data_IF_187339936343
#
_entry.id   IF_187339936343
#
_cell.length_a   1.000
_cell.length_b   1.000
_cell.length_c   1.000
_cell.angle_alpha   90.00
_cell.angle_beta   90.00
_cell.angle_gamma   90.00
#
_symmetry.space_group_name_H-M   'P 1'
#
loop_
_entity.id
_entity.type
_entity.pdbx_description
1 polymer ?
#
# COMPACT_ATOMS: atom_id res chain seq x y z
N UNK A 1 -15.89 8.69 1.31
CA UNK A 1 -15.16 7.39 0.99
C UNK A 1 -15.00 6.56 -0.03
N UNK A 2 -16.26 5.67 -0.43
CA UNK A 2 -16.46 5.10 -1.38
C UNK A 2 -16.21 5.59 -2.85
N UNK A 3 -17.29 6.90 -2.93
CA UNK A 3 -16.89 7.79 -4.17
C UNK A 3 -15.42 8.08 -4.29
N UNK A 4 -14.49 7.98 -3.70
CA UNK A 4 -13.41 8.10 -3.91
C UNK A 4 -12.29 7.10 -4.38
N UNK A 5 -13.22 5.88 -3.73
CA UNK A 5 -12.84 4.46 -4.23
C UNK A 5 -12.87 4.08 -5.93
N UNK A 6 -14.10 4.60 -6.33
CA UNK A 6 -14.74 4.69 -7.83
C UNK A 6 -13.70 5.39 -8.47
N UNK A 7 -12.82 6.50 -8.03
CA UNK A 7 -11.75 6.88 -9.16
C UNK A 7 -11.12 6.21 -9.48
N UNK A 8 -10.48 4.97 -8.54
CA UNK A 8 -9.19 4.16 -8.76
C UNK A 8 -9.36 3.28 -9.99
N UNK A 9 -10.77 3.05 -10.23
CA UNK A 9 -11.50 2.40 -11.45
C UNK A 9 -10.81 2.82 -12.80
N UNK A 10 -10.19 1.29 -13.65
CA UNK A 10 -9.43 1.65 -15.11
C UNK A 10 -7.91 1.92 -14.79
N UNK A 11 -7.57 2.17 -15.80
CA UNK A 11 -6.11 1.94 -16.21
C UNK A 11 -4.81 2.95 -15.61
N UNK A 12 -4.22 3.09 -14.80
CA UNK A 12 -3.87 4.43 -14.40
C UNK A 12 -1.86 4.21 -14.26
N UNK A 13 -1.41 5.29 -13.63
CA UNK A 13 0.21 5.33 -13.42
C UNK A 13 0.19 5.14 -11.64
N UNK A 14 0.73 4.37 -11.04
CA UNK A 14 0.60 4.31 -9.86
C UNK A 14 1.95 4.34 -8.97
N UNK A 15 2.38 4.64 -9.59
CA UNK A 15 3.70 4.99 -8.86
C UNK A 15 3.93 6.63 -7.69
N UNK A 16 2.74 7.31 -7.69
CA UNK A 16 2.27 7.87 -6.65
C UNK A 16 1.75 7.60 -5.52
N UNK A 17 1.28 6.10 -5.81
CA UNK A 17 0.37 5.03 -5.16
C UNK A 17 1.00 3.95 -4.61
N UNK A 18 2.56 4.02 -4.58
CA UNK A 18 2.94 2.49 -4.44
C UNK A 18 4.11 3.01 -3.57
N UNK A 19 5.52 1.69 -3.42
CA UNK A 19 6.67 1.77 -3.21
C UNK A 19 7.40 1.62 -4.10
N UNK A 20 7.91 2.28 -5.44
CA UNK A 20 8.84 1.97 -6.21
C UNK A 20 9.75 0.63 -5.84
N UNK A 21 9.45 -0.21 -6.88
CA UNK A 21 10.51 -1.25 -6.45
C UNK A 21 11.70 -1.38 -7.72
N UNK A 22 12.58 -0.43 -8.03
CA UNK A 22 13.18 0.06 -9.08
C UNK A 22 14.14 -1.10 -9.04
N UNK A 23 14.73 -1.41 -7.64
CA UNK A 23 15.77 -2.28 -7.74
C UNK A 23 15.71 -3.90 -8.23
N UNK A 24 13.95 -4.16 -7.95
CA UNK A 24 13.56 -5.43 -8.52
C UNK A 24 13.60 -5.19 -10.17
N UNK A 25 13.92 -4.28 -10.82
CA UNK A 25 13.04 -3.74 -12.26
C UNK A 25 12.08 -3.77 -12.38
N UNK A 26 11.29 -2.94 -11.49
CA UNK A 26 10.17 -2.23 -12.06
C UNK A 26 9.98 -1.14 -12.31
N UNK A 27 9.60 -0.84 -13.28
CA UNK A 27 9.86 0.49 -14.31
C UNK A 27 8.47 0.51 -14.94
N UNK A 28 7.22 -0.24 -14.77
CA UNK A 28 6.10 -0.40 -16.00
C UNK A 28 4.98 -0.03 -14.74
N UNK A 29 4.58 1.15 -13.63
CA UNK A 29 3.70 1.49 -12.94
C UNK A 29 2.40 1.63 -13.21
N UNK A 30 1.66 1.34 -14.59
CA UNK A 30 0.62 1.08 -14.90
C UNK A 30 0.04 -0.27 -14.72
N UNK A 31 -1.21 -0.04 -13.90
CA UNK A 31 -2.01 -1.00 -13.58
C UNK A 31 -3.49 -0.57 -13.65
N UNK A 32 -4.35 -1.96 -13.91
CA UNK A 32 -5.93 -1.62 -14.24
C UNK A 32 -6.64 -2.72 -13.47
N UNK A 33 -7.17 -1.54 -12.57
CA UNK A 33 -8.39 -1.65 -11.51
C UNK A 33 -9.69 -1.70 -11.84
N UNK A 34 -10.64 -3.41 -11.88
CA UNK A 34 -11.71 -3.46 -11.79
C UNK A 34 -12.58 -2.90 -11.42
N UNK A 35 -12.52 -2.97 -10.22
CA UNK A 35 -13.67 -2.52 -9.09
C UNK A 35 -13.11 -2.13 -8.08
N UNK A 36 -13.53 -1.11 -7.01
CA UNK A 36 -13.23 -0.89 -6.00
C UNK A 36 -13.80 0.47 -4.93
N UNK A 37 -14.56 -0.47 -4.03
CA UNK A 37 -15.54 -0.24 -3.44
C UNK A 37 -15.53 -0.24 -1.91
N UNK A 38 -15.42 0.91 -1.25
CA UNK A 38 -15.48 0.99 0.46
C UNK A 38 -17.59 0.41 0.99
N UNK A 39 -17.36 -0.59 1.44
CA UNK A 39 -18.62 -0.91 1.94
C UNK A 39 -18.96 -1.71 3.32
N UNK A 40 -20.21 -1.37 3.55
CA UNK A 40 -20.67 -2.49 5.26
C UNK A 40 -19.92 -3.95 5.52
N UNK A 41 -18.90 -4.11 6.33
CA UNK A 41 -18.36 -5.13 6.17
C UNK A 41 -19.67 -6.49 6.68
N UNK A 42 -20.61 -5.99 7.60
CA UNK A 42 -21.87 -6.75 7.65
C UNK A 42 -22.84 -6.21 7.09
N UNK A 43 -23.24 -6.99 6.15
CA UNK A 43 -24.02 -6.28 5.21
C UNK A 43 -25.76 -6.68 5.75
N UNK A 44 -25.83 -7.68 6.57
CA UNK A 44 -26.99 -7.96 7.31
C UNK A 44 -27.57 -7.23 8.47
N UNK A 45 -26.37 -6.56 9.23
CA UNK A 45 -26.89 -5.49 10.22
C UNK A 45 -27.82 -4.39 9.59
N UNK A 46 -29.13 -4.58 9.80
CA UNK A 46 -29.88 -3.61 9.56
C UNK A 46 -29.10 -2.14 10.47
N UNK A 47 -28.61 -0.60 9.51
CA UNK A 47 -28.37 0.15 10.07
C UNK A 47 -29.21 0.87 10.98
N UNK A 48 -29.42 0.61 12.13
CA UNK A 48 -30.78 1.24 13.06
C UNK A 48 -30.04 2.34 13.50
N UNK A 49 -28.72 2.50 13.68
CA UNK A 49 -28.00 3.59 14.21
C UNK A 49 -26.72 3.79 14.11
N UNK A 50 -26.12 4.99 13.60
CA UNK A 50 -24.64 5.21 13.86
C UNK A 50 -23.61 4.83 14.67
N UNK A 51 -22.75 3.33 15.21
CA UNK A 51 -22.06 2.75 15.91
C UNK A 51 -21.02 3.28 15.61
N UNK A 52 -19.99 3.92 16.08
CA UNK A 52 -18.50 4.39 15.89
C UNK A 52 -17.44 3.26 15.76
N UNK A 53 -18.16 1.72 16.06
CA UNK A 53 -17.02 0.68 15.96
C UNK A 53 -17.97 -0.12 14.92
N UNK A 54 -18.43 0.64 13.99
CA UNK A 54 -19.30 0.16 12.86
C UNK A 54 -17.56 -0.24 11.71
N UNK A 55 -17.39 -1.83 11.37
CA UNK A 55 -16.37 -2.07 10.35
C UNK A 55 -16.95 -1.78 8.68
N UNK A 56 -16.38 -1.33 8.06
CA UNK A 56 -16.12 -1.30 6.85
C UNK A 56 -14.88 -1.65 6.36
N UNK A 57 -15.17 -1.87 4.50
CA UNK A 57 -14.28 -2.90 4.26
C UNK A 57 -13.63 -2.25 2.85
N UNK A 58 -12.59 -2.12 2.31
CA UNK A 58 -12.54 -1.68 1.05
C UNK A 58 -11.92 -3.21 0.00
N UNK A 59 -13.15 -3.11 -0.61
CA UNK A 59 -12.64 -4.39 -1.44
C UNK A 59 -12.02 -3.59 -3.26
N UNK A 60 -10.91 -4.22 -3.56
CA UNK A 60 -10.41 -3.95 -5.21
C UNK A 60 -10.31 -4.89 -5.81
N UNK A 61 -10.38 -5.15 -6.99
CA UNK A 61 -10.33 -6.22 -7.76
C UNK A 61 -9.43 -5.46 -9.32
N UNK A 62 -8.49 -6.21 -9.04
CA UNK A 62 -7.39 -5.61 -10.46
C UNK A 62 -6.52 -6.79 -11.14
N UNK A 63 -5.99 -6.77 -12.12
CA UNK A 63 -5.20 -7.65 -12.96
C UNK A 63 -3.95 -8.15 -12.27
N UNK A 64 -2.93 -6.84 -11.57
CA UNK A 64 -2.05 -6.76 -11.16
C UNK A 64 -1.93 -5.91 -9.96
N UNK A 65 -1.17 -5.69 -8.48
CA UNK A 65 -1.38 -4.73 -7.89
C UNK A 65 0.65 -4.88 -7.65
N UNK A 66 1.12 -3.18 -7.77
CA UNK A 66 2.53 -3.04 -7.29
C UNK A 66 2.98 -3.28 -6.07
N UNK A 67 4.05 -3.11 -5.37
CA UNK A 67 4.57 -3.32 -4.18
C UNK A 67 3.67 -2.20 -3.15
N UNK A 68 3.11 -2.75 -1.91
CA UNK A 68 2.40 -2.11 -1.26
C UNK A 68 1.25 -0.90 -2.05
N UNK A 69 0.81 -1.23 -3.10
CA UNK A 69 -0.47 -0.36 -3.64
C UNK A 69 -1.70 -0.51 -2.90
N UNK A 70 -2.52 -1.40 -2.92
CA UNK A 70 -3.65 -1.19 -1.81
C UNK A 70 -3.34 -0.73 -0.49
N UNK A 71 -2.29 -1.18 0.27
CA UNK A 71 -2.01 0.11 1.34
C UNK A 71 -1.93 1.44 1.29
N UNK A 72 -1.47 1.89 0.25
CA UNK A 72 -1.25 3.12 -0.19
C UNK A 72 -2.47 4.01 -0.36
N UNK A 73 -3.31 3.03 -1.46
CA UNK A 73 -4.93 3.48 -2.05
C UNK A 73 -5.65 3.55 -0.74
N UNK A 74 -5.27 2.33 0.32
CA UNK A 74 -6.32 2.80 1.74
C UNK A 74 -6.09 4.02 2.36
N UNK A 75 -4.84 4.05 2.46
CA UNK A 75 -4.26 5.34 3.42
C UNK A 75 -4.76 6.40 2.84
N UNK A 76 -5.09 7.26 1.21
CA UNK A 76 -5.23 8.06 0.68
C UNK A 76 -7.41 8.15 0.57
N UNK A 77 -7.98 7.08 1.08
CA UNK A 77 -9.06 6.73 1.49
C UNK A 77 -9.11 7.08 2.86
N UNK A 78 -8.84 7.05 3.54
CA UNK A 78 -8.51 7.68 5.08
C UNK A 78 -8.58 8.91 5.36
N UNK A 79 -7.26 9.79 4.86
CA UNK A 79 -7.04 10.83 4.34
C UNK A 79 -8.18 11.72 4.49
N UNK A 80 -9.18 11.35 3.01
CA UNK A 80 -10.53 11.13 2.49
C UNK A 80 -11.64 11.25 3.20
N UNK A 81 -11.48 10.35 4.26
CA UNK A 81 -12.44 10.06 5.04
C UNK A 81 -12.00 10.80 6.49
N UNK A 82 -11.48 11.21 6.73
CA UNK A 82 -11.19 12.22 8.05
C UNK A 82 -11.31 13.79 7.43
N UNK A 83 -12.19 13.76 5.84
CA UNK A 83 -11.93 15.31 5.13
C UNK A 83 -10.93 15.85 5.24
N UNK A 84 -9.57 15.60 5.70
CA UNK A 84 -8.15 16.13 5.10
C UNK A 84 -7.94 16.77 3.60
N UNK A 85 -8.40 15.37 2.99
CA UNK A 85 -8.13 15.48 1.57
C UNK A 85 -10.36 15.67 0.88
N UNK A 86 -9.96 16.00 -0.77
CA UNK A 86 -11.23 15.41 -0.76
C UNK A 86 -11.08 14.48 -2.27
N UNK A 87 -11.55 13.85 -2.56
CA UNK A 87 -11.99 13.19 -3.48
C UNK A 87 -10.81 13.22 -4.92
N UNK A 88 -10.87 14.22 -5.39
CA UNK A 88 -10.05 14.33 -6.59
C UNK A 88 -8.60 14.56 -6.45
N UNK A 89 -8.11 14.23 -4.96
CA UNK A 89 -6.45 13.88 -5.14
C UNK A 89 -5.78 13.39 -5.53
N UNK A 90 -7.04 11.88 -6.02
CA UNK A 90 -6.37 10.69 -6.72
C UNK A 90 -6.36 11.02 -8.11
N UNK A 91 -7.26 11.99 -8.78
CA UNK A 91 -6.96 12.44 -10.56
C UNK A 91 -5.68 12.68 -9.91
N UNK A 92 -5.41 13.63 -9.01
CA UNK A 92 -3.92 15.00 -9.18
C UNK A 92 -2.82 13.37 -8.82
N UNK A 93 -3.02 12.86 -7.72
CA UNK A 93 -1.99 11.62 -7.86
C UNK A 93 -2.15 10.97 -9.21
N UNK A 94 -2.68 10.45 -10.39
CA UNK A 94 -2.80 9.92 -11.40
C UNK A 94 -1.95 10.65 -12.76
N UNK A 95 -2.38 12.58 -12.37
CA UNK A 95 -1.54 13.04 -12.98
C UNK A 95 -0.16 13.26 -12.85
N UNK A 96 0.69 12.31 -13.90
CA UNK A 96 2.14 12.37 -13.86
C UNK A 96 2.89 13.25 -14.46
N UNK A 97 2.55 13.89 -15.64
CA UNK A 97 2.39 15.01 -16.28
C UNK A 97 3.02 16.48 -15.41
N UNK A 98 2.31 16.80 -14.42
CA UNK A 98 1.52 17.70 -13.52
C UNK A 98 2.56 17.14 -12.40
N UNK A 99 2.36 16.08 -11.86
CA UNK A 99 2.94 15.24 -10.71
C UNK A 99 3.98 14.62 -10.49
N UNK A 100 5.13 14.43 -11.13
CA UNK A 100 5.75 13.36 -11.20
C UNK A 100 6.56 12.55 -10.39
N UNK A 101 6.08 12.80 -9.02
CA UNK A 101 6.94 12.80 -8.35
C UNK A 101 6.21 12.96 -6.57
N UNK A 102 5.88 11.24 -5.79
CA UNK A 102 5.04 10.69 -4.56
C UNK A 102 5.32 11.95 -3.59
N UNK A 103 4.28 12.57 -3.28
CA UNK A 103 4.31 13.18 -1.76
C UNK A 103 4.49 12.00 -0.59
N UNK A 104 4.72 12.39 0.25
CA UNK A 104 5.12 11.84 1.71
C UNK A 104 3.78 11.72 2.39
N UNK A 105 3.62 10.04 2.54
CA UNK A 105 2.76 9.75 3.58
C UNK A 105 2.48 8.50 3.88
N UNK A 106 2.13 8.27 5.03
CA UNK A 106 1.94 7.29 5.63
C UNK A 106 1.27 6.26 5.17
N UNK A 107 1.58 4.98 4.88
CA UNK A 107 0.47 3.75 4.62
C UNK A 107 -0.53 3.62 5.52
N UNK A 108 -1.35 2.33 5.08
CA UNK A 108 -2.15 2.01 6.18
C UNK A 108 -1.78 0.52 6.26
N UNK A 109 -1.86 0.13 7.85
CA UNK A 109 -1.45 -1.15 8.29
C UNK A 109 -1.49 -2.27 7.62
N UNK A 110 -0.54 -3.21 7.68
CA UNK A 110 -0.79 -4.62 6.56
C UNK A 110 -1.86 -5.49 7.40
N UNK A 111 -2.06 -5.80 8.23
CA UNK A 111 -3.17 -6.85 9.67
C UNK A 111 -4.72 -6.99 8.16
N UNK A 112 -5.32 -5.98 8.07
CA UNK A 112 -6.28 -5.66 7.31
C UNK A 112 -6.28 -6.28 5.99
N UNK A 113 -5.48 -6.23 5.81
CA UNK A 113 -5.30 -6.55 3.93
C UNK A 113 -5.08 -7.91 4.05
N UNK A 114 -5.79 -8.54 2.82
CA UNK A 114 -6.45 -10.05 2.72
C UNK A 114 -5.93 -10.22 1.29
N UNK A 115 -6.22 -11.18 0.71
CA UNK A 115 -6.02 -11.69 -0.39
C UNK A 115 -7.23 -12.88 -0.39
N UNK A 116 -8.31 -12.14 -0.81
CA UNK A 116 -9.53 -13.06 -0.57
C UNK A 116 -9.85 -14.55 -1.46
N UNK A 117 -9.91 -13.75 -2.85
CA UNK A 117 -10.42 -14.22 -3.97
C UNK A 117 -9.04 -13.92 -4.78
N UNK A 118 -9.48 -14.89 -5.82
CA UNK A 118 -8.31 -15.28 -7.36
C UNK A 118 -9.14 -15.83 -8.40
N UNK A 119 -9.44 -15.06 -9.04
CA UNK A 119 -10.80 -15.51 -10.34
C UNK A 119 -9.52 -15.84 -11.74
N UNK A 120 -10.06 -17.59 -12.01
CA UNK A 120 -9.71 -17.92 -13.10
C UNK A 120 -10.77 -18.19 -14.24
N UNK A 121 -10.38 -17.66 -15.18
CA UNK A 121 -11.55 -18.62 -16.42
C UNK A 121 -11.86 -20.06 -16.36
N UNK A 122 -12.49 -20.45 -17.03
CA UNK A 122 -13.02 -22.03 -17.54
C UNK A 122 -12.66 -22.72 -15.97
N UNK A 123 -11.94 -22.45 -15.00
CA UNK A 123 -11.78 -23.31 -14.09
C UNK A 123 -12.84 -23.56 -12.68
N UNK A 124 -13.38 -24.86 -12.51
CA UNK A 124 -14.27 -25.14 -11.61
C UNK A 124 -13.35 -25.78 -10.03
N UNK A 125 -13.71 -24.79 -9.71
CA UNK A 125 -13.43 -25.14 -7.51
C UNK A 125 -13.65 -26.68 -7.27
N UNK A 126 -13.10 -27.56 -6.86
CA UNK A 126 -13.48 -28.51 -6.31
C UNK A 126 -12.86 -28.65 -4.58
N UNK A 127 -14.19 -28.24 -3.91
CA UNK A 127 -13.31 -27.99 -2.53
C UNK A 127 -13.16 -29.86 -1.68
N UNK A 128 -12.28 -30.09 -0.79
CA UNK A 128 -12.38 -31.25 -0.54
C UNK A 128 -13.12 -31.03 1.24
N UNK A 129 -14.18 -32.12 1.25
CA UNK A 129 -15.17 -31.64 2.49
C UNK A 129 -14.05 -31.95 3.73
N UNK A 130 -13.23 -32.41 4.18
CA UNK A 130 -12.67 -32.84 5.69
C UNK A 130 -12.10 -30.90 5.22
N UNK A 131 -11.59 -30.89 4.50
CA UNK A 131 -10.34 -29.82 4.24
C UNK A 131 -11.55 -28.72 4.78
N UNK A 132 -12.77 -28.43 3.95
CA UNK A 132 -13.62 -27.67 4.34
C UNK A 132 -14.52 -27.44 5.74
N UNK A 133 -14.88 -28.67 6.06
CA UNK A 133 -14.92 -28.23 7.49
C UNK A 133 -13.89 -28.26 8.81
N UNK A 134 -12.80 -28.63 8.06
CA UNK A 134 -11.70 -28.29 9.19
C UNK A 134 -11.45 -26.84 8.98
N UNK A 135 -11.46 -26.33 8.06
CA UNK A 135 -11.59 -24.40 7.60
C UNK A 135 -12.58 -24.16 8.51
N UNK A 136 -13.76 -24.56 8.51
CA UNK A 136 -15.03 -23.46 8.97
C UNK A 136 -14.88 -23.91 9.99
N UNK A 137 -14.35 -25.01 10.96
CA UNK A 137 -14.74 -25.06 12.03
C UNK A 137 -13.53 -24.16 12.87
N UNK A 138 -12.36 -23.99 11.99
CA UNK A 138 -11.04 -23.28 12.61
C UNK A 138 -11.39 -21.97 12.61
N UNK A 139 -12.13 -21.34 11.97
CA UNK A 139 -12.39 -19.97 11.78
C UNK A 139 -13.78 -19.61 12.92
N UNK A 140 -14.63 -20.96 13.15
CA UNK A 140 -15.49 -20.30 13.86
C UNK A 140 -14.87 -20.42 15.91
N UNK A 141 -13.99 -21.04 15.52
CA UNK A 141 -12.84 -21.14 16.86
C UNK A 141 -12.44 -19.83 17.11
N UNK A 142 -11.82 -19.23 16.39
CA UNK A 142 -11.08 -17.64 15.94
C UNK A 142 -12.20 -16.57 16.21
N UNK A 143 -13.34 -16.77 14.99
CA UNK A 143 -14.09 -15.84 15.40
C UNK A 143 -14.36 -15.29 16.92
N UNK A 144 -15.00 -17.07 17.34
CA UNK A 144 -15.75 -16.75 18.84
C UNK A 144 -14.13 -16.41 20.28
N UNK A 145 -13.28 -16.44 19.91
CA UNK A 145 -12.47 -15.55 20.10
C UNK A 145 -12.49 -14.24 20.46
N UNK A 146 -11.80 -13.59 19.31
CA UNK A 146 -11.97 -12.34 18.66
C UNK A 146 -13.27 -11.54 19.14
N UNK A 147 -14.39 -12.55 18.69
CA UNK A 147 -15.65 -11.69 19.34
C UNK A 147 -15.79 -11.26 20.77
N UNK A 148 -15.53 -12.35 21.74
CA UNK A 148 -15.58 -11.82 23.05
C UNK A 148 -14.63 -11.02 23.15
N UNK A 149 -13.12 -11.35 22.82
CA UNK A 149 -12.42 -9.59 22.80
C UNK A 149 -12.58 -8.57 22.73
N UNK A 150 -13.42 -8.68 21.35
CA UNK A 150 -14.26 -7.42 21.32
C UNK A 150 -14.69 -7.06 22.11
N UNK A 151 -16.28 -7.81 22.49
CA UNK A 151 -17.33 -7.11 23.10
C UNK A 151 -16.93 -7.22 24.53
N UNK A 152 -15.43 -7.70 24.82
CA UNK A 152 -15.06 -7.22 26.41
C UNK A 152 -14.74 -5.92 26.23
N UNK A 153 -13.97 -5.52 25.08
CA UNK A 153 -13.43 -4.15 25.00
C UNK A 153 -14.30 -3.13 25.10
N UNK A 154 -15.54 -3.13 23.97
CA UNK A 154 -16.76 -2.44 23.56
C UNK A 154 -17.41 -2.36 24.88
N UNK A 155 -18.00 -3.62 26.00
CA UNK A 155 -18.71 -3.22 27.23
C UNK A 155 -17.44 -2.22 28.10
N UNK A 156 -15.93 -2.67 28.22
CA UNK A 156 -15.20 -1.78 29.12
C UNK A 156 -15.73 -0.25 28.63
N UNK A 157 -15.44 0.02 27.15
CA UNK A 157 -15.56 1.50 26.90
C UNK A 157 -16.96 2.18 27.12
N UNK A 158 -18.18 1.25 27.02
CA UNK A 158 -19.28 1.73 27.67
C UNK A 158 -19.66 1.80 28.88
N UNK A 159 -18.93 1.05 29.88
CA UNK A 159 -18.68 1.43 30.97
C UNK A 159 -17.78 2.99 31.69
N UNK A 160 -16.93 3.27 30.94
CA UNK A 160 -16.37 4.84 30.74
C UNK A 160 -17.27 5.61 30.89
N UNK A 161 -17.99 5.53 29.78
CA UNK A 161 -19.15 6.60 29.67
C UNK A 161 -19.99 7.41 31.02
N UNK A 162 -20.00 6.43 32.13
CA UNK A 162 -20.23 6.70 33.15
C UNK A 162 -19.45 7.49 33.95
N UNK A 163 -18.29 7.78 34.03
CA UNK A 163 -17.44 7.95 34.65
C UNK A 163 -17.28 9.87 34.64
N UNK A 164 -17.01 10.24 36.45
CA UNK A 164 -17.41 11.14 36.32
C UNK A 164 -16.00 12.37 36.12
N UNK A 165 -15.98 13.25 35.33
CA UNK A 165 -14.39 14.55 35.55
C UNK A 165 -14.77 15.70 35.79
N UNK A 166 -13.82 16.32 35.97
CA UNK A 166 -14.32 17.68 36.48
C UNK A 166 -14.19 18.42 35.45
N UNK A 167 -15.02 19.84 35.35
CA UNK A 167 -15.03 20.67 33.84
C UNK A 167 -13.80 21.98 34.05
N UNK A 168 -13.37 21.91 33.01
CA UNK A 168 -12.43 23.12 33.43
C UNK A 168 -13.56 24.37 32.92
N UNK A 169 -13.45 25.50 33.46
CA UNK A 169 -12.48 25.82 34.44
C UNK A 169 -12.29 25.21 35.88
N UNK A 170 -11.64 24.85 36.26
CA UNK A 170 -11.51 24.62 37.91
C UNK A 170 -12.07 25.28 39.15
N UNK A 171 -12.86 26.16 38.67
CA UNK A 171 -12.95 26.89 39.46
C UNK A 171 -15.06 26.37 40.52
N UNK A 172 -15.45 25.89 39.12
CA UNK A 172 -16.81 25.17 39.77
C UNK A 172 -16.28 23.54 40.45
N UNK A 173 -16.76 23.11 41.38
CA UNK A 173 -16.96 21.98 41.28
C UNK A 173 -17.97 21.13 41.23
N UNK A 174 -17.77 21.65 39.61
CA UNK A 174 -18.73 20.95 38.40
C UNK A 174 -18.05 19.89 38.09
N UNK A 175 -19.08 18.71 37.93
CA UNK A 175 -18.11 17.41 36.69
C UNK A 175 -19.64 17.10 36.11
N UNK A 176 -18.71 16.57 34.53
CA UNK A 176 -19.51 16.18 34.00
C UNK A 176 -19.05 14.66 33.11
N UNK A 177 -20.05 13.43 32.97
CA UNK A 177 -19.88 12.45 32.76
C UNK A 177 -19.11 12.43 31.37
N UNK A 178 -18.51 11.21 31.64
CA UNK A 178 -17.32 11.15 30.36
C UNK A 178 -18.44 10.84 28.75
N UNK A 179 -19.19 10.57 28.80
CA UNK A 179 -20.62 10.70 27.84
C UNK A 179 -20.82 11.86 27.04
N UNK A 180 -20.72 12.45 28.26
CA UNK A 180 -21.14 14.05 27.59
C UNK A 180 -20.35 14.97 27.04
N UNK A 181 -18.75 14.51 27.41
CA UNK A 181 -17.90 15.24 26.57
C UNK A 181 -17.91 15.57 25.28
N UNK A 182 -17.68 16.75 24.18
CA UNK A 182 -17.43 16.94 23.01
C UNK A 182 -16.27 17.67 22.83
N UNK A 183 -16.08 17.55 21.58
CA UNK A 183 -15.91 16.17 21.00
C UNK A 183 -15.70 14.93 21.16
N UNK A 184 -16.28 13.82 20.99
CA UNK A 184 -15.63 12.46 21.86
C UNK A 184 -14.32 11.92 21.08
N UNK A 185 -13.97 10.92 22.01
CA UNK A 185 -12.97 10.58 21.76
C UNK A 185 -12.44 8.94 20.72
N UNK A 186 -12.62 10.00 19.23
CA UNK A 186 -12.36 8.79 18.34
C UNK A 186 -11.80 8.27 17.72
N UNK A 187 -10.37 7.67 18.34
CA UNK A 187 -8.66 7.48 18.20
C UNK A 187 -8.63 6.20 17.18
N UNK A 188 -9.31 5.41 16.68
CA UNK A 188 -9.77 3.94 15.94
C UNK A 188 -8.78 4.08 14.94
N UNK A 189 -8.80 5.45 14.25
CA UNK A 189 -7.72 5.18 12.89
C UNK A 189 -6.21 5.16 13.28
N UNK A 190 -5.82 5.55 14.67
CA UNK A 190 -4.73 5.42 14.63
C UNK A 190 -4.06 4.01 14.71
N UNK A 191 -4.97 2.88 14.87
CA UNK A 191 -4.54 1.71 14.82
C UNK A 191 -4.53 0.61 13.60
N UNK A 192 -4.82 2.03 12.28
CA UNK A 192 -4.73 1.79 11.21
C UNK A 192 -3.62 2.06 10.23
N UNK A 193 -2.82 3.12 10.80
CA UNK A 193 -2.09 3.75 9.93
C UNK A 193 -0.56 3.41 10.50
N UNK A 194 0.40 3.67 9.83
CA UNK A 194 2.00 3.41 10.15
C UNK A 194 2.80 4.88 10.75
N UNK A 195 3.30 4.52 11.83
CA UNK A 195 4.34 5.74 12.14
C UNK A 195 3.76 7.09 12.94
N UNK A 196 4.29 8.11 12.98
CA UNK A 196 4.11 9.18 13.64
C UNK A 196 3.09 10.07 12.84
N UNK A 197 1.73 10.51 13.63
CA UNK A 197 0.94 11.55 12.56
C UNK A 197 1.76 13.23 13.54
N UNK A 198 1.87 13.75 12.32
CA UNK A 198 2.22 15.05 12.25
C UNK A 198 1.02 15.82 13.21
N UNK A 199 1.29 16.99 13.83
CA UNK A 199 0.60 17.61 15.12
C UNK A 199 -0.26 18.57 13.47
N UNK A 200 0.48 19.14 13.10
CA UNK A 200 -0.39 19.45 11.81
C UNK A 200 -0.80 19.17 10.46
N UNK A 201 -2.10 18.90 10.03
CA UNK A 201 -2.11 18.50 8.52
C UNK A 201 -1.61 19.32 7.64
N UNK A 202 -1.13 18.81 7.16
CA UNK A 202 -0.49 19.52 5.21
C UNK A 202 -1.08 18.76 4.31
N UNK A 203 -1.87 19.17 3.48
CA UNK A 203 -2.58 18.94 2.43
C UNK A 203 -1.40 18.37 1.22
N UNK A 204 -1.34 16.88 0.50
CA UNK A 204 -0.82 16.19 0.23
C UNK A 204 0.21 16.72 -0.92
N UNK A 205 -0.43 17.66 -1.92
CA UNK A 205 0.87 18.33 -2.82
C UNK A 205 1.60 19.00 -2.47
N UNK A 206 1.46 19.88 -1.36
CA UNK A 206 2.12 21.15 -0.56
C UNK A 206 3.22 19.94 0.03
N UNK A 207 3.41 18.44 0.14
CA UNK A 207 4.43 18.18 1.24
C UNK A 207 5.71 17.59 0.41
N UNK A 208 6.71 17.71 0.98
CA UNK A 208 7.93 16.99 0.23
C UNK A 208 7.75 15.71 -0.50
N UNK A 209 7.93 15.56 -1.17
CA UNK A 209 8.25 14.75 -2.69
C UNK A 209 9.41 13.97 -2.75
N UNK A 210 8.83 12.91 -2.91
CA UNK A 210 9.97 11.71 -3.06
C UNK A 210 11.03 11.84 -4.17
N UNK A 211 12.06 11.15 -4.66
CA UNK A 211 12.93 11.14 -5.91
C UNK A 211 11.60 11.15 -6.95
N UNK A 212 11.75 10.94 -7.68
CA UNK A 212 11.15 10.79 -9.46
C UNK A 212 11.95 9.40 -9.66
N UNK A 213 10.65 8.71 -10.42
CA UNK A 213 11.33 7.34 -11.09
C UNK A 213 12.39 7.62 -11.88
N UNK A 214 12.51 8.36 -13.03
CA UNK A 214 13.35 8.63 -14.10
C UNK A 214 14.85 8.45 -13.10
N UNK A 215 15.18 9.30 -12.27
CA UNK A 215 16.44 9.20 -11.21
C UNK A 215 16.12 8.07 -10.43
N UNK A 216 15.71 7.37 -10.03
CA UNK A 216 16.10 5.96 -9.41
C UNK A 216 16.47 5.02 -10.57
N UNK A 217 15.75 5.14 -11.49
CA UNK A 217 15.92 4.31 -12.60
C UNK A 217 17.43 4.29 -13.34
N UNK A 218 17.82 5.86 -13.27
CA UNK A 218 18.71 6.05 -13.92
C UNK A 218 20.51 5.65 -12.46
N UNK A 219 19.98 5.57 -11.75
CA UNK A 219 20.29 5.42 -10.22
C UNK A 219 21.14 3.82 -10.44
N UNK A 220 19.73 2.93 -10.61
CA UNK A 220 20.22 1.63 -10.70
C UNK A 220 20.74 1.12 -12.15
N UNK A 221 20.42 1.80 -13.15
CA UNK A 221 21.12 1.18 -14.19
C UNK A 221 23.03 1.92 -14.03
N UNK A 222 23.29 3.15 -13.41
CA UNK A 222 24.32 3.29 -13.82
C UNK A 222 25.34 2.05 -12.48
N UNK A 223 24.25 1.69 -11.38
CA UNK A 223 24.43 0.61 -10.25
C UNK A 223 25.05 -1.00 -11.46
N UNK A 224 24.80 -1.29 -12.62
CA UNK A 224 24.40 -2.28 -13.06
C UNK A 224 23.40 -3.41 -12.74
N UNK A 225 22.60 -2.59 -12.07
CA UNK A 225 21.53 -3.57 -11.11
C UNK A 225 20.14 -3.84 -12.50
N UNK A 226 20.21 -2.70 -13.27
CA UNK A 226 18.67 -3.16 -13.80
C UNK A 226 19.40 -2.55 -15.64
N UNK A 227 18.81 -3.04 -16.95
CA UNK A 227 19.06 -2.38 -17.71
C UNK A 227 18.27 -1.10 -18.57
N UNK A 228 18.35 -0.06 -19.41
CA UNK A 228 17.68 0.89 -19.64
C UNK A 228 16.39 0.88 -19.97
N UNK A 229 15.28 0.59 -18.79
CA UNK A 229 13.92 -0.07 -20.11
C UNK A 229 13.50 1.20 -20.95
N UNK A 230 13.46 0.44 -22.13
CA UNK A 230 13.87 0.83 -23.98
C UNK A 230 12.71 1.50 -23.62
N UNK A 231 13.09 3.19 -23.54
CA UNK A 231 12.88 4.09 -24.79
C UNK A 231 12.45 3.64 -26.15
N UNK A 232 11.56 2.99 -26.78
CA UNK A 232 11.18 2.18 -28.41
C UNK A 232 12.93 3.25 -29.31
N UNK A 233 13.36 1.92 -29.36
CA UNK A 233 14.84 2.31 -30.10
C UNK A 233 14.03 2.49 -31.62
N UNK A 234 14.10 3.91 -32.03
CA UNK A 234 13.83 4.48 -33.39
C UNK A 234 14.73 4.07 -33.99
N UNK A 235 14.19 3.35 -35.38
CA UNK A 235 15.95 2.46 -36.26
C UNK A 235 16.74 3.61 -36.80
N UNK A 236 17.35 4.41 -35.87
CA UNK A 236 18.03 5.74 -36.74
C UNK A 236 19.75 5.74 -36.51
N UNK A 237 19.42 5.54 -35.16
CA UNK A 237 20.66 5.30 -34.52
C UNK A 237 21.75 4.29 -34.38
N UNK A 238 21.39 3.27 -34.78
CA UNK A 238 22.19 1.89 -34.54
C UNK A 238 23.29 2.33 -36.07
N UNK A 239 23.16 2.89 -36.73
CA UNK A 239 23.88 3.42 -38.23
C UNK A 239 25.05 4.19 -37.56
N UNK A 240 25.35 5.17 -36.63
CA UNK A 240 26.13 5.92 -36.24
C UNK A 240 27.13 5.99 -35.16
N UNK A 241 26.68 4.92 -34.34
CA UNK A 241 27.91 4.02 -33.70
C UNK A 241 28.86 3.38 -34.31
N UNK A 242 28.47 2.50 -35.38
CA UNK A 242 29.52 1.32 -36.22
C UNK A 242 30.21 2.18 -37.00
N UNK A 243 29.87 3.55 -37.30
CA UNK A 243 31.03 4.03 -38.05
C UNK A 243 32.56 4.59 -37.57
N UNK A 244 32.10 5.10 -36.57
CA UNK A 244 33.59 5.79 -35.51
C UNK A 244 33.88 4.69 -34.80
N UNK A 245 33.48 3.25 -34.45
CA UNK A 245 34.22 2.06 -34.30
C UNK A 245 35.49 1.50 -35.23
N UNK A 246 35.39 1.96 -36.33
CA UNK A 246 36.22 0.98 -37.71
C UNK A 246 37.42 2.10 -38.14
N UNK A 247 37.71 3.23 -37.51
CA UNK A 247 38.58 4.47 -37.89
C UNK A 247 39.88 3.47 -36.43
N UNK A 248 39.64 2.88 -35.65
CA UNK A 248 40.67 2.72 -34.78
C UNK A 248 41.37 1.74 -33.99
N UNK A 249 41.82 0.88 -35.59
CA UNK A 249 42.70 -0.12 -34.55
C UNK A 249 43.31 -0.72 -36.08
N UNK A 250 44.79 -0.46 -36.53
CA UNK A 250 45.66 -1.11 -36.75
C UNK A 250 46.82 -1.24 -35.37
N UNK A 251 48.04 -2.23 -35.49
CA UNK A 251 48.48 -2.98 -34.50
C UNK A 251 50.06 -2.61 -34.07
N UNK A 252 50.72 -2.84 -32.57
CA UNK A 252 51.73 -2.66 -32.59
C UNK A 252 51.76 -3.51 -31.08
N UNK A 253 52.99 -4.36 -31.37
CA UNK A 253 53.49 -5.57 -30.07
C UNK A 253 53.86 -5.45 -28.98
N UNK A 254 53.83 -6.77 -28.23
CA UNK A 254 53.90 -7.16 -27.03
C UNK A 254 54.52 -6.67 -25.89
N UNK A 255 53.90 -7.06 -24.13
CA UNK A 255 54.70 -7.67 -23.71
C UNK A 255 54.13 -8.64 -22.72
N UNK A 256 54.17 -10.10 -21.94
CA UNK A 256 53.86 -10.77 -20.97
C UNK A 256 54.04 -9.92 -19.63
N UNK A 257 53.42 -10.62 -19.05
CA UNK A 257 53.48 -10.79 -17.70
C UNK A 257 52.17 -11.97 -16.78
N UNK A 258 52.47 -12.89 -16.40
CA UNK A 258 51.52 -13.73 -15.84
C UNK A 258 51.25 -13.39 -14.01
N UNK A 259 50.34 -13.70 -13.47
CA UNK A 259 50.28 -14.20 -12.54
C UNK A 259 48.75 -14.56 -12.02
N UNK A 260 48.42 -16.03 -11.90
CA UNK A 260 47.59 -16.55 -10.30
C UNK A 260 46.26 -16.40 -10.20
N UNK A 261 45.66 -17.29 -10.93
CA UNK A 261 44.26 -17.74 -9.88
C UNK A 261 43.95 -18.06 -8.66
N UNK A 262 43.02 -17.93 -7.96
CA UNK A 262 42.55 -19.44 -7.74
C UNK A 262 41.13 -19.30 -7.21
N UNK A 263 40.45 -20.46 -8.48
CA UNK A 263 38.81 -20.61 -8.40
C UNK A 263 38.32 -20.56 -6.45
N UNK A 264 37.39 -19.82 -6.18
CA UNK A 264 36.26 -21.13 -5.88
C UNK A 264 35.06 -21.15 -5.88
N UNK A 265 34.03 -21.52 -6.67
CA UNK A 265 32.79 -21.48 -6.88
C UNK A 265 32.69 -22.94 -5.53
N UNK A 266 31.32 -22.07 -5.01
CA UNK A 266 30.41 -23.40 -4.01
C UNK A 266 29.01 -22.64 -3.95
N UNK A 267 27.90 -23.41 -4.01
CA UNK A 267 26.81 -23.15 -4.18
C UNK A 267 26.05 -23.14 -2.59
N UNK A 268 25.38 -22.88 -1.84
CA UNK A 268 24.69 -23.78 -0.67
C UNK A 268 22.87 -23.35 -1.24
N UNK A 269 22.36 -24.87 -1.04
CA UNK A 269 21.50 -25.10 -0.55
C UNK A 269 20.64 -25.28 0.45
N UNK A 270 19.20 -24.74 0.58
CA UNK A 270 19.21 -24.77 1.79
C UNK A 270 18.21 -25.62 1.91
N UNK A 271 18.71 -26.69 3.17
CA UNK A 271 17.45 -27.67 3.94
C UNK A 271 16.76 -27.13 4.52
N UNK A 272 15.50 -27.62 5.05
CA UNK A 272 14.59 -27.75 6.09
C UNK A 272 14.56 -28.56 6.85
N UNK A 273 14.86 -28.75 7.76
CA UNK A 273 14.56 -29.39 9.36
C UNK A 273 14.67 -28.69 10.33
N UNK A 274 13.59 -28.36 11.55
CA UNK A 274 12.57 -28.96 11.34
C UNK A 274 11.83 -27.78 12.20
#
# INVERSE_FOLDING_TARGET
MNTAAQRFIGTHDFRNLCKMDVANGVTNFQRTILTAEVKLADRERKVEELNPFQLYEFEVTGQAFLYHQVRCMMAILFLIGQRMEKPEIIDELFDIETNPRKPQYSMAVEFPLVLYDCEFENIQWIYDHQVQEFNVTRFQQLWTNHAIKSQMLYSMLRGLDFAKIPTEPASSNSTILWREVSPPVHNQINALIEGVKARNYKPLMDRPKCEGLESRISHFVRRGRIEQPNLKKTKHSERELDEQMKIKSSPVDSIQLDKEIPEQTAKRICISTD
#
